data_IF_459324363173
#
_entry.id   IF_459324363173
#
_cell.length_a   1.000
_cell.length_b   1.000
_cell.length_c   1.000
_cell.angle_alpha   90.00
_cell.angle_beta   90.00
_cell.angle_gamma   90.00
#
_symmetry.space_group_name_H-M   'P 1'
#
loop_
_entity.id
_entity.type
_entity.pdbx_description
1 polymer ?
#
# COMPACT_ATOMS: atom_id res chain seq x y z
N UNK A 1 -0.15 16.62 7.49
CA UNK A 1 0.74 16.73 6.23
C UNK A 1 2.15 16.63 6.41
N UNK A 2 2.43 17.28 7.49
CA UNK A 2 4.30 17.11 7.87
C UNK A 2 4.57 15.94 7.79
N UNK A 3 4.03 15.06 8.68
CA UNK A 3 4.16 13.94 9.70
C UNK A 3 4.36 12.73 8.00
N UNK A 4 3.32 12.98 6.65
CA UNK A 4 3.62 12.03 5.88
C UNK A 4 4.66 12.23 5.22
N UNK A 5 5.43 13.83 5.23
CA UNK A 5 6.33 13.96 3.87
C UNK A 5 7.70 13.50 4.43
N UNK A 6 7.85 13.85 5.76
CA UNK A 6 8.94 12.83 6.60
C UNK A 6 8.89 11.56 6.75
N UNK A 7 7.77 10.94 6.98
CA UNK A 7 7.50 9.48 6.79
C UNK A 7 7.91 8.67 5.55
N UNK A 8 7.54 9.41 4.24
CA UNK A 8 7.88 8.97 3.03
C UNK A 8 9.31 9.18 2.90
N UNK A 9 9.91 10.24 3.40
CA UNK A 9 11.10 10.37 3.40
C UNK A 9 12.38 8.98 4.41
N UNK A 10 11.91 8.44 5.20
CA UNK A 10 12.56 7.73 6.30
C UNK A 10 12.43 6.17 5.31
N UNK A 11 11.09 5.77 4.78
CA UNK A 11 11.15 4.86 3.67
C UNK A 11 11.89 4.91 2.97
N UNK A 12 12.25 6.07 1.96
CA UNK A 12 12.86 6.02 0.82
C UNK A 12 14.71 5.60 1.43
N UNK A 13 14.81 6.41 2.57
CA UNK A 13 15.90 5.97 3.07
C UNK A 13 16.25 4.96 3.35
N UNK A 14 15.29 3.91 4.08
CA UNK A 14 15.13 2.56 4.48
C UNK A 14 15.76 1.81 3.49
N UNK A 15 15.09 2.06 2.04
CA UNK A 15 14.56 0.68 0.91
C UNK A 15 16.44 1.33 -0.14
N UNK A 16 17.17 2.51 0.05
CA UNK A 16 18.13 3.00 -0.58
C UNK A 16 19.26 2.26 0.50
N UNK A 17 19.34 2.17 1.94
CA UNK A 17 20.16 1.47 2.90
C UNK A 17 20.14 0.15 2.02
N UNK A 18 18.85 -0.50 2.34
CA UNK A 18 18.79 -2.28 1.61
C UNK A 18 19.49 -2.19 0.18
N UNK A 19 19.33 -1.56 -0.87
CA UNK A 19 19.94 -1.76 -1.77
C UNK A 19 21.25 -1.26 -1.81
N UNK A 20 21.75 -0.72 -1.45
CA UNK A 20 23.24 -0.32 -1.04
C UNK A 20 23.86 -1.86 -0.37
N UNK A 21 23.11 -2.11 0.65
CA UNK A 21 24.09 -3.05 1.29
C UNK A 21 23.34 -4.31 0.32
N UNK A 22 22.42 -5.10 -0.74
CA UNK A 22 22.14 -6.11 -1.09
C UNK A 22 22.28 -5.63 -2.79
N UNK A 23 23.02 -4.59 -3.09
CA UNK A 23 23.60 -4.42 -4.74
C UNK A 23 22.44 -4.38 -5.68
N UNK A 24 21.04 -4.79 -5.25
CA UNK A 24 19.75 -4.50 -6.40
C UNK A 24 18.36 -4.99 -5.35
N UNK A 25 17.40 -4.78 -6.46
CA UNK A 25 15.82 -4.88 -5.95
C UNK A 25 15.27 -5.37 -6.99
N UNK A 26 14.76 -6.78 -7.45
CA UNK A 26 14.47 -7.23 -8.02
C UNK A 26 12.95 -7.36 -8.37
N UNK A 27 12.51 -7.61 -6.91
CA UNK A 27 11.04 -7.77 -6.60
C UNK A 27 10.51 -7.56 -5.07
N UNK A 28 9.63 -6.55 -5.02
CA UNK A 28 9.16 -6.15 -3.73
C UNK A 28 7.96 -6.12 -3.31
N UNK A 29 7.22 -6.89 -2.35
CA UNK A 29 6.11 -7.23 -2.36
C UNK A 29 5.57 -6.85 -1.10
N UNK A 30 4.34 -6.33 -1.61
CA UNK A 30 3.75 -5.52 -0.41
C UNK A 30 2.52 -6.17 -0.02
N UNK A 31 2.63 -6.27 1.19
CA UNK A 31 1.80 -7.00 1.89
C UNK A 31 0.53 -6.47 3.06
N UNK A 32 1.60 -5.40 3.60
CA UNK A 32 0.97 -4.70 5.02
C UNK A 32 -0.51 -4.26 4.85
N UNK A 33 -1.63 -4.89 5.89
CA UNK A 33 -2.49 -4.34 5.53
C UNK A 33 -3.33 -4.47 7.15
N UNK A 34 -4.01 -3.65 7.98
CA UNK A 34 -4.94 -3.84 8.47
C UNK A 34 -6.76 -4.15 7.81
N UNK A 35 -7.72 -5.39 8.87
CA UNK A 35 -8.94 -5.21 8.36
C UNK A 35 -9.87 -4.70 9.90
N UNK A 36 -11.08 -4.17 9.38
CA UNK A 36 -11.76 -4.37 10.38
C UNK A 36 -13.21 -4.72 9.80
N UNK A 37 -14.19 -5.45 10.28
CA UNK A 37 -15.50 -5.64 10.28
C UNK A 37 -16.87 -5.00 10.68
N UNK A 38 -17.75 -4.74 9.90
CA UNK A 38 -19.01 -3.87 10.98
C UNK A 38 -19.51 -3.04 9.97
N UNK A 39 -21.02 -3.37 10.37
CA UNK A 39 -22.14 -2.24 9.60
C UNK A 39 -21.36 -1.23 9.24
N UNK A 40 -21.55 -0.82 8.16
CA UNK A 40 -20.83 0.84 7.72
C UNK A 40 -21.52 2.15 8.25
N UNK A 41 -22.10 1.86 8.48
CA UNK A 41 -23.12 2.98 9.44
C UNK A 41 -22.68 3.42 10.39
N UNK A 42 -21.52 2.36 11.09
CA UNK A 42 -21.49 2.33 12.76
C UNK A 42 -19.66 2.84 12.91
N UNK A 43 -19.08 2.30 11.65
CA UNK A 43 -17.44 2.05 11.50
C UNK A 43 -17.34 3.72 12.33
N UNK A 44 -16.31 4.06 12.77
CA UNK A 44 -15.94 5.48 13.08
C UNK A 44 -14.99 5.95 12.16
N UNK A 45 -14.95 7.00 11.72
CA UNK A 45 -14.12 8.25 10.81
C UNK A 45 -12.75 7.43 10.98
N UNK A 46 -11.84 7.60 12.33
CA UNK A 46 -10.97 7.27 12.79
C UNK A 46 -10.23 5.81 12.41
N UNK A 47 -11.49 4.79 12.12
CA UNK A 47 -10.84 3.61 11.76
C UNK A 47 -10.65 3.39 10.68
N UNK A 48 -12.12 4.34 9.78
CA UNK A 48 -12.01 4.48 8.25
C UNK A 48 -10.38 4.61 7.39
N UNK A 49 -10.26 6.15 8.53
CA UNK A 49 -8.91 6.09 8.44
C UNK A 49 -7.65 5.76 8.56
N UNK A 50 -7.27 4.92 9.49
CA UNK A 50 -6.66 3.77 10.22
C UNK A 50 -6.28 2.88 8.61
N UNK A 51 -7.51 2.01 8.34
CA UNK A 51 -7.34 1.24 7.36
C UNK A 51 -6.57 2.04 5.75
N UNK A 52 -7.45 3.00 5.69
CA UNK A 52 -6.71 4.20 4.39
C UNK A 52 -5.29 4.41 4.48
N UNK A 53 -4.72 4.67 5.71
CA UNK A 53 -3.79 5.18 6.08
C UNK A 53 -2.48 3.82 6.66
N UNK A 54 -2.90 2.33 6.54
CA UNK A 54 -2.09 1.61 6.26
C UNK A 54 -2.08 0.78 5.15
N UNK A 55 -3.75 0.15 4.69
CA UNK A 55 -4.05 -0.31 3.51
C UNK A 55 -3.26 0.85 2.27
N UNK A 56 -3.49 1.60 2.12
CA UNK A 56 -3.53 2.94 0.87
C UNK A 56 -2.25 3.66 1.07
N UNK A 57 -2.07 4.32 2.10
CA UNK A 57 -1.37 5.37 1.55
C UNK A 57 -0.05 4.31 1.76
N UNK A 58 0.31 3.14 2.93
CA UNK A 58 1.25 2.75 3.06
C UNK A 58 1.68 1.54 1.96
N UNK A 59 0.95 1.33 1.05
CA UNK A 59 1.27 0.87 -0.16
C UNK A 59 2.00 1.81 -1.22
N UNK A 60 1.03 2.87 -1.35
CA UNK A 60 1.60 4.29 -2.26
C UNK A 60 3.11 4.43 -1.86
N UNK A 61 3.43 5.28 -0.50
CA UNK A 61 4.75 5.35 0.30
C UNK A 61 5.60 4.00 -0.31
N UNK A 62 4.96 3.37 -0.23
CA UNK A 62 6.25 2.02 -0.82
C UNK A 62 6.88 1.95 -2.07
N UNK A 63 5.75 1.90 -2.57
CA UNK A 63 5.39 2.41 -4.81
C UNK A 63 6.93 3.17 -4.71
N UNK A 64 6.17 4.35 -4.07
CA UNK A 64 7.00 5.62 -4.79
C UNK A 64 8.50 5.23 -4.12
N UNK A 65 8.78 4.94 -3.25
CA UNK A 65 10.36 3.84 -2.92
C UNK A 65 11.18 3.13 -3.37
N UNK A 66 10.54 1.78 -4.30
CA UNK A 66 10.59 0.75 -5.12
C UNK A 66 10.64 1.22 -6.01
N UNK A 67 9.93 2.07 -6.97
CA UNK A 67 9.61 2.05 -7.99
C UNK A 67 11.06 2.59 -9.04
N UNK A 68 11.50 3.64 -8.44
CA UNK A 68 12.98 4.25 -9.35
C UNK A 68 13.62 3.11 -9.75
N UNK A 69 13.95 2.10 -8.50
CA UNK A 69 15.21 1.16 -8.24
C UNK A 69 14.35 -0.01 -9.38
N UNK A 70 13.47 -0.61 -9.53
CA UNK A 70 12.53 -1.84 -10.32
C UNK A 70 12.69 -1.24 -12.22
N UNK A 71 12.41 0.16 -12.25
CA UNK A 71 12.43 0.32 -13.37
C UNK A 71 14.45 -0.29 -14.06
N UNK A 72 15.13 0.38 -13.28
CA UNK A 72 16.54 0.30 -13.69
C UNK A 72 16.82 -1.30 -13.48
N UNK A 73 16.75 -1.98 -12.79
CA UNK A 73 16.43 -4.02 -12.10
C UNK A 73 15.66 -4.71 -13.56
N UNK A 74 14.42 -3.87 -13.66
CA UNK A 74 13.62 -4.47 -14.65
C UNK A 74 12.71 -5.63 -13.64
N UNK A 75 12.53 -4.74 -12.38
CA UNK A 75 12.15 -5.58 -11.36
C UNK A 75 10.29 -5.58 -11.20
N UNK A 76 10.10 -6.43 -10.32
CA UNK A 76 8.83 -6.36 -10.31
C UNK A 76 7.99 -6.02 -8.87
N UNK A 77 6.82 -4.68 -8.49
CA UNK A 77 6.30 -4.41 -7.36
C UNK A 77 4.72 -5.41 -7.59
N UNK A 78 4.96 -6.02 -6.44
CA UNK A 78 3.56 -7.03 -5.94
C UNK A 78 2.94 -6.38 -5.17
N UNK A 79 1.35 -5.63 -4.90
CA UNK A 79 1.14 -5.11 -4.30
C UNK A 79 -0.18 -6.38 -3.87
N UNK A 80 -0.04 -6.71 -2.63
CA UNK A 80 -1.45 -7.64 -2.19
C UNK A 80 -2.68 -6.59 -2.01
N UNK A 81 -3.68 -7.35 -2.87
CA UNK A 81 -5.30 -6.87 -2.92
C UNK A 81 -6.10 -7.99 -2.24
N UNK A 82 -7.17 -8.08 -2.44
CA UNK A 82 -8.18 -9.30 -1.42
C UNK A 82 -9.43 -9.65 -2.54
N UNK A 83 -9.56 -10.71 -2.46
CA UNK A 83 -11.01 -10.67 -3.09
C UNK A 83 -12.34 -10.21 -3.04
N UNK A 84 -12.14 -9.28 -1.58
CA UNK A 84 -13.08 -8.24 -1.42
C UNK A 84 -12.95 -6.93 -2.19
N UNK A 85 -11.88 -6.68 -3.03
CA UNK A 85 -11.98 -5.50 -4.09
C UNK A 85 -12.35 -6.05 -5.17
N UNK A 86 -13.42 -7.11 -5.39
CA UNK A 86 -13.56 -7.80 -6.70
C UNK A 86 -15.68 -7.82 -6.53
N UNK A 87 -15.67 -8.30 -4.86
CA UNK A 87 -16.83 -9.24 -4.75
C UNK A 87 -17.17 -8.55 -3.57
N UNK A 88 -18.50 -7.77 -3.55
CA UNK A 88 -19.38 -7.71 -1.92
C UNK A 88 -19.13 -8.46 -0.68
N UNK A 89 -18.50 -8.22 -0.08
CA UNK A 89 -18.61 -8.87 1.38
C UNK A 89 -19.41 -8.11 2.08
N UNK A 90 -20.26 -8.71 3.07
CA UNK A 90 -20.35 -7.90 4.22
C UNK A 90 -20.21 -7.20 5.29
N UNK A 91 -20.32 -6.19 5.54
CA UNK A 91 -19.49 -6.07 6.86
C UNK A 91 -17.59 -5.45 6.45
N UNK A 92 -17.74 -5.74 4.94
CA UNK A 92 -15.86 -5.31 4.64
C UNK A 92 -15.85 -3.83 3.99
N UNK A 93 -16.87 -3.19 4.05
CA UNK A 93 -17.15 -2.19 3.30
C UNK A 93 -16.00 -1.19 2.97
N UNK A 94 -15.27 -0.76 4.08
CA UNK A 94 -14.11 0.13 3.87
C UNK A 94 -12.82 -0.72 3.51
N UNK A 95 -12.43 -1.99 4.08
CA UNK A 95 -11.53 -2.80 3.88
C UNK A 95 -11.23 -3.37 2.17
N UNK A 96 -12.59 -3.52 1.28
CA UNK A 96 -12.86 -3.73 0.56
C UNK A 96 -12.82 -2.85 -0.53
N UNK A 97 -13.07 -1.13 -0.22
CA UNK A 97 -12.58 -0.09 -0.86
C UNK A 97 -10.89 -0.01 -0.92
N UNK A 98 -10.41 0.09 0.12
CA UNK A 98 -9.04 -0.03 0.40
C UNK A 98 -8.14 -0.68 -0.76
N UNK A 99 -8.65 -1.85 -0.84
CA UNK A 99 -8.21 -3.08 -1.33
C UNK A 99 -8.71 -2.65 -3.25
N UNK A 100 -9.54 -2.23 -3.12
CA UNK A 100 -9.82 -1.69 -4.83
C UNK A 100 -9.20 -0.34 -5.13
N UNK A 101 -9.03 0.30 -4.29
CA UNK A 101 -8.08 1.39 -4.69
C UNK A 101 -6.82 1.07 -5.15
N UNK A 102 -6.22 -0.13 -4.24
CA UNK A 102 -4.94 -1.09 -4.73
C UNK A 102 -4.82 -1.46 -5.98
N UNK A 103 -6.42 -2.16 -6.40
CA UNK A 103 -6.06 -2.60 -7.71
C UNK A 103 -5.94 -1.34 -8.96
N UNK A 104 -6.89 -0.66 -8.72
CA UNK A 104 -7.00 0.60 -9.47
C UNK A 104 -5.83 1.52 -9.71
N UNK A 105 -5.13 1.87 -8.34
CA UNK A 105 -3.72 2.02 -8.60
C UNK A 105 -2.48 1.21 -9.32
N UNK A 106 -2.60 0.07 -8.76
CA UNK A 106 -1.33 -0.87 -9.74
C UNK A 106 -1.55 -0.79 -11.07
N UNK A 107 -2.68 -0.96 -11.63
CA UNK A 107 -3.37 -1.29 -12.91
C UNK A 107 -2.65 0.06 -13.39
N UNK A 108 -2.71 1.36 -12.81
CA UNK A 108 -2.16 2.76 -13.53
C UNK A 108 -1.14 2.97 -13.15
N UNK A 109 -0.49 1.92 -12.56
CA UNK A 109 1.08 2.40 -12.34
C UNK A 109 2.07 1.25 -13.13
N UNK A 110 1.32 0.32 -14.13
CA UNK A 110 2.07 -0.46 -15.27
C UNK A 110 2.04 0.05 -16.32
#
# INVERSE_FOLDING_TARGET
>A
MLCLLELKKKIIEKVNEYITRQGRLDVFVNVADILRTGSTVDIPVKEFRSILDTNMIGTFLICCACLPHSVITKGNIINTTSAAALHGHPFMSIHAASKGAIVAFTKSLA
#
